data_IF_966081894838
#
_entry.id   IF_966081894838
#
_cell.length_a   1.000
_cell.length_b   1.000
_cell.length_c   1.000
_cell.angle_alpha   90.00
_cell.angle_beta   90.00
_cell.angle_gamma   90.00
#
_symmetry.space_group_name_H-M   'P 1'
#
loop_
_entity.id
_entity.type
_entity.pdbx_description
1 polymer ?
#
# COMPACT_ATOMS: atom_id res chain seq x y z
N UNK A 1 8.50 29.56 9.87
CA UNK A 1 8.04 28.44 8.58
C UNK A 1 9.42 28.45 7.81
N UNK A 2 9.80 27.65 7.01
CA UNK A 2 10.14 27.00 5.55
C UNK A 2 9.74 27.52 4.90
N UNK A 3 9.92 28.63 3.65
CA UNK A 3 8.79 28.66 2.61
C UNK A 3 8.72 26.94 1.83
N UNK A 4 7.40 26.72 1.46
CA UNK A 4 7.61 26.00 0.51
C UNK A 4 8.58 25.96 -0.49
N UNK A 5 9.33 24.71 -1.05
CA UNK A 5 10.45 24.39 -1.80
C UNK A 5 10.00 23.45 -2.67
N UNK A 6 10.20 23.21 -3.74
CA UNK A 6 10.66 21.63 -4.26
C UNK A 6 11.98 21.42 -4.58
N UNK A 7 11.69 19.64 -4.41
CA UNK A 7 13.53 19.06 -4.31
C UNK A 7 13.63 18.16 -5.16
N UNK A 8 14.84 18.00 -5.97
CA UNK A 8 15.32 17.03 -6.70
C UNK A 8 15.61 16.15 -5.99
N UNK A 9 14.71 14.48 -6.97
CA UNK A 9 15.18 13.70 -6.04
C UNK A 9 15.22 12.34 -8.19
N UNK A 10 16.49 11.23 -7.19
CA UNK A 10 16.18 10.03 -8.44
C UNK A 10 15.42 9.05 -7.19
N UNK A 11 14.05 8.67 -8.05
CA UNK A 11 13.08 7.36 -7.80
C UNK A 11 13.81 6.39 -8.23
N UNK A 12 13.92 5.51 -7.67
CA UNK A 12 13.77 3.96 -8.21
C UNK A 12 12.61 3.27 -8.69
N UNK A 13 12.44 2.82 -9.61
CA UNK A 13 11.26 2.47 -10.27
C UNK A 13 11.66 0.87 -10.52
N UNK A 14 10.26 0.05 -10.37
CA UNK A 14 10.41 -1.49 -10.72
C UNK A 14 10.67 -1.35 -12.27
N UNK A 15 11.96 -1.99 -12.65
CA UNK A 15 11.89 -2.52 -14.16
C UNK A 15 11.35 -3.76 -14.31
N UNK A 16 10.39 -3.81 -15.38
CA UNK A 16 9.96 -4.78 -16.32
C UNK A 16 11.21 -5.84 -16.79
N UNK A 17 10.71 -7.03 -16.27
CA UNK A 17 11.04 -8.25 -16.29
C UNK A 17 10.29 -9.03 -17.31
N UNK A 18 11.14 -9.59 -18.38
CA UNK A 18 10.81 -10.76 -19.24
C UNK A 18 10.26 -11.92 -18.45
N UNK A 19 11.13 -12.06 -17.26
CA UNK A 19 10.71 -13.42 -16.54
C UNK A 19 8.62 -12.73 -15.71
N UNK A 20 8.48 -11.91 -16.08
CA UNK A 20 6.99 -11.55 -15.23
C UNK A 20 5.95 -12.37 -16.18
N UNK A 21 6.07 -12.46 -17.70
CA UNK A 21 5.42 -13.22 -18.57
C UNK A 21 4.95 -14.84 -18.23
N UNK A 22 6.38 -15.42 -17.26
CA UNK A 22 6.14 -16.90 -16.59
C UNK A 22 6.53 -17.21 -15.17
N UNK A 23 6.74 -15.86 -14.52
CA UNK A 23 6.33 -16.02 -12.79
C UNK A 23 6.23 -14.67 -12.25
N UNK A 24 5.21 -14.95 -11.42
CA UNK A 24 4.37 -13.26 -11.11
C UNK A 24 5.11 -12.84 -10.01
N UNK A 25 5.77 -11.57 -10.34
CA UNK A 25 5.64 -10.57 -9.25
C UNK A 25 6.30 -10.74 -7.93
N UNK A 26 7.08 -10.70 -6.76
CA UNK A 26 6.89 -11.39 -5.46
C UNK A 26 7.78 -10.56 -4.52
N UNK A 27 7.62 -10.57 -3.64
CA UNK A 27 8.45 -10.05 -2.69
C UNK A 27 8.42 -10.49 -1.07
N UNK A 28 9.12 -11.39 -0.43
CA UNK A 28 9.16 -11.97 0.96
C UNK A 28 9.62 -10.68 2.21
N UNK A 29 9.04 -10.21 2.98
CA UNK A 29 9.33 -9.29 3.86
C UNK A 29 9.80 -10.11 5.19
N UNK A 30 9.45 -11.62 5.06
CA UNK A 30 10.66 -12.51 6.06
C UNK A 30 10.99 -13.45 5.28
N UNK A 31 12.10 -14.47 6.01
CA UNK A 31 12.56 -15.23 5.51
C UNK A 31 11.73 -16.42 5.82
N UNK A 32 10.86 -17.13 4.77
CA UNK A 32 10.38 -18.27 4.78
C UNK A 32 11.80 -19.40 4.45
N UNK A 33 11.45 -19.98 5.72
CA UNK A 33 12.29 -21.33 5.80
C UNK A 33 13.49 -21.36 5.90
N UNK A 34 13.84 -22.49 7.22
CA UNK A 34 15.79 -22.51 7.52
C UNK A 34 16.23 -23.43 6.38
N UNK A 35 16.28 -22.81 4.92
CA UNK A 35 17.29 -23.09 3.79
C UNK A 35 16.97 -24.48 3.50
N UNK A 36 15.49 -25.00 3.63
CA UNK A 36 15.05 -26.27 2.76
C UNK A 36 14.37 -26.04 1.09
N UNK A 37 13.74 -25.05 1.38
CA UNK A 37 13.27 -24.66 0.32
C UNK A 37 13.93 -24.52 -1.00
N UNK A 38 13.61 -25.27 -2.58
CA UNK A 38 14.16 -25.08 -3.77
C UNK A 38 14.41 -23.76 -4.15
N UNK A 39 13.44 -23.04 -3.92
CA UNK A 39 14.23 -21.62 -4.12
C UNK A 39 13.66 -20.61 -2.77
N UNK A 40 14.62 -19.90 -2.63
CA UNK A 40 15.23 -19.14 -1.79
C UNK A 40 15.28 -17.68 -1.85
N UNK A 41 15.05 -17.10 -2.92
CA UNK A 41 14.62 -15.92 -3.12
C UNK A 41 13.24 -15.46 -2.87
N UNK A 42 14.36 -14.26 -1.54
CA UNK A 42 13.32 -13.33 -1.16
C UNK A 42 12.37 -12.15 -1.86
N UNK A 43 12.44 -11.82 -3.34
CA UNK A 43 11.91 -11.57 -4.45
C UNK A 43 12.61 -11.75 -5.90
N UNK A 44 11.88 -11.24 -6.75
CA UNK A 44 12.15 -11.28 -8.20
C UNK A 44 11.98 -9.88 -8.98
N UNK A 45 11.56 -8.88 -7.45
CA UNK A 45 11.55 -7.43 -8.00
C UNK A 45 13.04 -6.78 -8.40
N UNK A 46 13.25 -6.44 -9.65
CA UNK A 46 14.35 -5.77 -10.06
C UNK A 46 14.23 -3.96 -10.47
N UNK A 47 14.62 -3.25 -9.68
CA UNK A 47 14.84 -1.66 -9.48
C UNK A 47 15.61 -0.99 -10.15
N UNK A 48 15.47 0.12 -11.01
CA UNK A 48 16.53 0.86 -11.41
C UNK A 48 16.35 2.32 -11.00
N UNK A 49 17.28 3.00 -10.79
CA UNK A 49 17.14 4.53 -11.02
C UNK A 49 16.44 5.30 -12.25
N UNK A 50 15.57 5.57 -12.01
CA UNK A 50 14.72 6.90 -12.74
C UNK A 50 16.00 7.76 -13.24
N UNK A 51 15.14 9.14 -14.23
CA UNK A 51 15.72 10.52 -14.55
C UNK A 51 15.32 11.12 -13.15
N UNK A 52 16.60 12.26 -12.97
CA UNK A 52 16.10 13.13 -11.85
C UNK A 52 14.64 13.95 -12.26
N UNK A 53 14.10 13.67 -10.93
CA UNK A 53 12.34 14.17 -10.99
C UNK A 53 12.49 15.41 -9.91
N UNK A 54 11.55 16.31 -10.11
CA UNK A 54 11.23 17.33 -9.25
C UNK A 54 9.78 16.95 -8.22
N UNK A 55 10.09 17.09 -7.18
CA UNK A 55 9.21 16.39 -6.21
C UNK A 55 8.72 17.74 -5.54
N UNK A 56 7.42 18.07 -5.86
CA UNK A 56 6.68 19.47 -5.69
C UNK A 56 6.10 19.49 -4.47
N UNK A 57 6.55 20.77 -3.85
CA UNK A 57 6.12 20.86 -2.48
C UNK A 57 4.43 21.48 -2.64
N UNK A 58 3.55 21.02 -1.84
CA UNK A 58 2.36 20.93 -2.16
C UNK A 58 1.45 21.89 -1.01
N UNK A 59 2.41 22.71 -0.29
CA UNK A 59 2.11 23.73 0.84
C UNK A 59 1.41 24.68 0.73
N UNK A 60 0.43 25.26 0.99
CA UNK A 60 -0.62 26.46 0.51
C UNK A 60 -0.86 26.11 -1.04
N UNK A 61 -1.05 24.93 -1.42
CA UNK A 61 -1.72 24.66 -2.53
C UNK A 61 -2.61 23.64 -2.60
N UNK A 62 -3.46 23.58 -1.47
CA UNK A 62 -3.54 21.45 -0.96
C UNK A 62 -5.21 21.77 -1.67
N UNK A 63 -5.47 22.96 -1.84
CA UNK A 63 -7.21 23.07 -2.65
C UNK A 63 -7.24 22.86 -4.17
N UNK A 64 -6.04 22.89 -4.85
CA UNK A 64 -5.72 22.92 -6.33
C UNK A 64 -5.72 21.43 -6.59
N UNK A 65 -5.99 20.66 -5.49
CA UNK A 65 -5.45 18.94 -5.55
C UNK A 65 -7.19 18.42 -5.56
N UNK A 66 -7.14 17.40 -6.69
CA UNK A 66 -8.67 16.83 -6.80
C UNK A 66 -8.77 15.56 -6.76
N UNK A 67 -9.02 14.40 -6.43
CA UNK A 67 -9.92 13.42 -6.65
C UNK A 67 -9.18 12.37 -8.31
N UNK A 68 -10.37 13.32 -9.08
CA UNK A 68 -10.38 13.42 -10.40
C UNK A 68 -9.30 13.89 -11.03
N UNK A 69 -8.74 14.33 -10.91
CA UNK A 69 -7.38 15.10 -11.57
C UNK A 69 -5.73 14.24 -10.95
N UNK A 70 -5.66 14.34 -9.48
CA UNK A 70 -4.54 13.52 -9.21
C UNK A 70 -4.63 12.35 -8.83
N UNK A 71 -5.69 12.15 -8.61
CA UNK A 71 -5.91 10.46 -7.84
C UNK A 71 -5.79 10.58 -6.26
N UNK A 72 -5.79 11.92 -5.66
CA UNK A 72 -5.88 12.21 -4.29
C UNK A 72 -6.57 13.50 -4.18
N UNK A 73 -6.77 14.06 -2.82
CA UNK A 73 -7.70 15.36 -2.55
C UNK A 73 -6.83 15.81 -0.68
N UNK A 74 -6.72 17.35 -0.59
CA UNK A 74 -6.32 17.19 0.99
C UNK A 74 -7.43 17.48 1.92
N UNK A 75 -7.82 17.20 2.59
CA UNK A 75 -9.04 17.50 3.55
C UNK A 75 -8.70 17.68 5.12
N UNK A 76 -9.01 18.58 5.53
CA UNK A 76 -8.46 18.59 7.05
C UNK A 76 -10.00 18.35 7.67
N UNK A 77 -10.03 17.23 8.12
CA UNK A 77 -11.49 17.01 9.04
C UNK A 77 -10.49 17.05 10.68
N UNK A 78 -11.70 17.49 11.63
CA UNK A 78 -11.11 17.28 12.91
C UNK A 78 -11.89 15.83 13.11
N UNK A 79 -10.87 14.98 14.03
CA UNK A 79 -11.58 13.62 14.45
C UNK A 79 -11.83 13.71 15.96
N UNK A 80 -12.23 12.92 16.53
CA UNK A 80 -12.57 12.45 17.90
C UNK A 80 -11.88 11.15 18.70
N UNK A 81 -10.75 10.93 17.08
CA UNK A 81 -9.87 10.09 18.21
C UNK A 81 -8.79 10.58 19.02
N UNK A 82 -8.29 10.05 20.06
CA UNK A 82 -7.50 10.87 20.56
C UNK A 82 -5.76 10.10 20.81
N UNK A 83 -6.05 8.82 20.39
CA UNK A 83 -5.04 8.01 20.57
C UNK A 83 -4.85 7.06 19.17
N UNK A 84 -4.30 7.19 18.47
CA UNK A 84 -4.41 6.26 17.37
C UNK A 84 -3.60 4.86 17.23
N UNK A 85 -2.96 4.68 18.79
CA UNK A 85 -2.22 3.70 19.09
C UNK A 85 -3.65 2.65 19.81
N UNK A 86 -4.69 3.29 20.24
CA UNK A 86 -5.70 2.49 20.81
C UNK A 86 -7.02 1.70 19.56
N UNK A 87 -7.06 0.45 19.38
CA UNK A 87 -7.50 0.42 19.01
C UNK A 87 -9.25 0.15 18.80
N UNK A 88 -9.92 0.23 19.69
CA UNK A 88 -11.02 0.68 20.56
C UNK A 88 -11.89 1.99 19.59
N UNK A 89 -10.58 2.93 19.55
CA UNK A 89 -10.29 4.37 19.36
C UNK A 89 -10.71 4.33 17.20
N UNK A 90 -9.46 3.66 16.99
CA UNK A 90 -9.23 3.35 15.15
C UNK A 90 -10.45 2.67 15.03
N UNK A 91 -11.14 1.38 15.19
CA UNK A 91 -12.54 0.64 15.13
C UNK A 91 -13.58 1.67 15.25
N UNK A 92 -13.83 1.90 16.56
CA UNK A 92 -15.00 2.44 16.94
C UNK A 92 -15.27 4.44 16.54
N UNK A 93 -14.04 4.99 16.38
CA UNK A 93 -14.38 6.14 15.99
C UNK A 93 -13.84 6.62 14.42
N UNK A 94 -12.31 6.50 14.43
CA UNK A 94 -11.23 6.98 13.05
C UNK A 94 -11.96 5.65 12.04
N UNK A 95 -12.44 4.77 11.53
CA UNK A 95 -12.94 4.21 10.47
C UNK A 95 -14.64 4.45 10.37
N UNK A 96 -15.15 4.81 11.29
CA UNK A 96 -15.87 5.76 10.81
C UNK A 96 -16.31 6.42 10.64
N UNK A 97 -15.37 7.63 11.10
CA UNK A 97 -15.43 9.09 10.76
C UNK A 97 -14.62 9.02 8.94
N UNK A 98 -13.97 7.82 9.03
CA UNK A 98 -13.40 7.93 7.58
C UNK A 98 -13.81 8.20 6.53
N UNK A 99 -15.39 6.09 6.63
CA UNK A 99 -15.98 6.20 5.72
C UNK A 99 -17.20 7.06 5.57
N UNK A 100 -17.12 7.65 6.83
CA UNK A 100 -18.56 8.92 6.34
C UNK A 100 -17.73 9.88 5.62
N UNK A 101 -16.84 10.87 5.76
CA UNK A 101 -15.85 11.66 4.84
C UNK A 101 -16.22 10.98 3.58
N UNK A 102 -15.43 9.72 3.56
CA UNK A 102 -15.46 9.30 1.63
C UNK A 102 -16.72 9.02 1.32
N UNK A 103 -17.64 8.92 1.98
CA UNK A 103 -19.00 8.84 1.00
C UNK A 103 -19.78 10.46 1.07
N UNK A 104 -18.98 11.52 1.44
CA UNK A 104 -19.30 13.11 1.34
C UNK A 104 -18.59 13.22 0.38
N UNK A 105 -17.36 12.75 0.47
CA UNK A 105 -16.74 13.62 -0.46
C UNK A 105 -16.54 12.65 -1.99
N UNK A 106 -17.05 11.35 -1.97
CA UNK A 106 -16.71 10.66 -3.48
C UNK A 106 -18.20 10.25 -3.74
N UNK A 107 -18.48 11.16 -4.92
CA UNK A 107 -20.11 10.57 -5.61
C UNK A 107 -19.92 8.88 -6.01
N UNK A 108 -21.21 8.21 -6.21
CA UNK A 108 -21.41 6.84 -6.73
C UNK A 108 -20.40 5.51 -5.85
N UNK A 109 -20.24 5.87 -4.30
CA UNK A 109 -19.57 4.98 -3.97
C UNK A 109 -20.75 3.75 -3.16
N UNK A 110 -20.45 2.70 -3.95
CA UNK A 110 -20.95 1.79 -3.65
C UNK A 110 -20.65 0.81 -2.32
N UNK A 111 -19.32 0.74 -2.18
CA UNK A 111 -19.20 0.13 -1.04
C UNK A 111 -17.60 0.80 -0.61
N UNK A 112 -17.18 0.83 0.77
CA UNK A 112 -15.95 1.44 1.25
C UNK A 112 -15.34 -0.05 2.08
N UNK A 113 -14.38 -0.04 1.06
CA UNK A 113 -13.83 -1.33 2.08
C UNK A 113 -12.27 -0.88 3.04
N UNK A 114 -12.36 -0.53 4.00
CA UNK A 114 -10.97 -0.87 5.15
C UNK A 114 -10.32 -1.87 5.19
N UNK A 115 -9.14 -1.32 5.01
CA UNK A 115 -7.68 -2.19 5.36
C UNK A 115 -7.85 -2.86 6.54
N UNK A 116 -7.07 -3.87 7.25
CA UNK A 116 -7.03 -4.45 8.28
C UNK A 116 -5.80 -3.95 8.96
N UNK A 117 -6.61 -2.89 10.51
CA UNK A 117 -5.81 -2.51 11.24
C UNK A 117 -4.54 -3.38 11.96
N UNK A 118 -3.04 -3.52 12.01
CA UNK A 118 -2.48 -4.30 12.42
C UNK A 118 -2.05 -3.72 13.76
N UNK A 119 -2.63 -2.96 14.72
CA UNK A 119 -1.80 -2.17 16.04
C UNK A 119 -0.69 -3.17 16.97
N UNK A 120 -1.14 -4.55 17.05
CA UNK A 120 -0.34 -5.34 17.65
C UNK A 120 0.36 -6.44 17.15
N UNK A 121 0.48 -5.98 15.67
CA UNK A 121 1.66 -7.25 14.92
C UNK A 121 2.51 -7.41 15.37
N UNK A 122 3.01 -8.65 16.14
CA UNK A 122 4.34 -9.07 16.27
C UNK A 122 5.38 -9.56 15.28
N UNK A 123 6.74 -8.93 15.45
CA UNK A 123 7.44 -9.61 14.58
C UNK A 123 8.02 -10.94 13.92
N UNK A 124 7.07 -11.72 14.56
CA UNK A 124 7.00 -13.06 14.41
C UNK A 124 5.79 -13.67 13.80
N UNK A 125 4.64 -12.68 13.57
CA UNK A 125 3.71 -13.13 13.12
C UNK A 125 3.55 -12.37 11.34
N UNK A 126 3.16 -13.46 10.58
CA UNK A 126 2.87 -13.23 9.32
C UNK A 126 1.69 -12.68 8.60
N UNK A 127 1.74 -11.59 8.15
CA UNK A 127 0.60 -11.07 6.96
C UNK A 127 0.80 -10.82 5.41
N UNK A 128 -0.13 -11.88 5.35
CA UNK A 128 0.11 -12.08 3.52
C UNK A 128 -1.28 -11.11 2.96
N UNK A 129 -0.58 -10.45 2.21
CA UNK A 129 -1.28 -9.47 1.38
C UNK A 129 -0.84 -10.03 -0.16
N UNK A 130 -2.07 -10.94 -0.91
CA UNK A 130 -1.91 -11.56 -2.23
C UNK A 130 -3.30 -10.73 -2.58
N UNK A 131 -2.57 -9.78 -3.17
CA UNK A 131 -3.11 -9.29 -4.59
C UNK A 131 -3.91 -10.10 -5.69
N UNK A 132 -5.11 -10.04 -6.34
CA UNK A 132 -5.62 -10.77 -7.10
C UNK A 132 -4.71 -10.06 -8.61
N UNK A 133 -4.43 -11.30 -9.23
CA UNK A 133 -3.66 -10.48 -10.53
C UNK A 133 -4.50 -10.85 -11.99
N UNK A 134 -4.82 -10.14 -12.75
CA UNK A 134 -5.16 -10.36 -13.91
C UNK A 134 -5.36 -11.64 -14.70
N UNK A 135 -3.79 -11.57 -14.63
CA UNK A 135 -3.66 -12.81 -15.76
C UNK A 135 -3.96 -14.27 -14.49
N UNK A 136 -4.50 -15.16 -15.56
CA UNK A 136 -4.64 -17.02 -14.76
C UNK A 136 -3.65 -17.38 -15.47
N UNK A 137 -2.77 -17.06 -16.76
CA UNK A 137 -2.10 -18.01 -16.94
C UNK A 137 -0.57 -18.12 -16.46
N UNK A 138 -0.09 -17.40 -15.54
CA UNK A 138 1.09 -17.19 -15.02
C UNK A 138 0.97 -17.68 -12.94
N UNK A 139 1.59 -18.81 -12.94
CA UNK A 139 1.74 -19.10 -11.48
C UNK A 139 2.06 -18.14 -10.33
N UNK A 140 1.49 -17.55 -9.47
CA UNK A 140 1.50 -17.30 -8.42
C UNK A 140 2.51 -18.36 -7.53
N UNK A 141 3.62 -17.76 -7.28
CA UNK A 141 5.19 -18.17 -5.87
C UNK A 141 4.06 -18.88 -4.72
N UNK A 142 3.19 -18.17 -4.32
CA UNK A 142 2.88 -18.65 -2.73
C UNK A 142 1.48 -18.65 -2.68
N UNK A 143 1.08 -20.29 -3.08
CA UNK A 143 -0.43 -20.61 -2.92
C UNK A 143 -0.07 -21.71 -1.57
N UNK A 144 -0.94 -21.38 0.03
CA UNK A 144 -0.65 -21.95 0.91
C UNK A 144 -2.26 -23.09 0.54
N UNK A 145 -1.96 -23.98 0.31
CA UNK A 145 -3.02 -25.26 0.21
C UNK A 145 -3.22 -25.37 1.52
N UNK A 146 -4.49 -25.41 1.99
CA UNK A 146 -4.93 -25.97 3.06
C UNK A 146 -4.43 -27.30 3.15
N UNK A 147 -3.81 -27.64 3.76
CA UNK A 147 -3.14 -28.57 4.35
C UNK A 147 -4.45 -29.90 4.79
N UNK A 148 -5.24 -30.24 4.27
CA UNK A 148 -5.96 -31.37 4.35
C UNK A 148 -5.99 -31.90 2.62
N UNK A 149 -5.54 -32.70 2.23
CA UNK A 149 -5.16 -33.89 1.57
C UNK A 149 -4.15 -34.61 1.58
#
# INVERSE_FOLDING_TARGET
>A
MCQPHDEQAVLNYLEWQKLYGTEKPFQLFSVVGGGHLPDQRTTNLVFKEGEVETIHDVRGTESQYSLNKQGFTFRIYPTRVHDFGVRDEVENVYLPEIEELLRREVEGIDQVYRWHYLNRQRKDEVTLLKMFDSDPEVEAKLIFKDGNE
#
